data_IF_603318032444
#
_entry.id   IF_603318032444
#
_cell.length_a   1.000
_cell.length_b   1.000
_cell.length_c   1.000
_cell.angle_alpha   90.00
_cell.angle_beta   90.00
_cell.angle_gamma   90.00
#
_symmetry.space_group_name_H-M   'P 1'
#
loop_
_entity.id
_entity.type
_entity.pdbx_description
1 polymer ?
#
# COMPACT_ATOMS: atom_id res chain seq x y z
N UNK A 1 63.06 -5.51 -31.25
CA UNK A 1 64.93 -5.38 -31.73
C UNK A 1 65.16 -5.75 -33.16
N UNK A 2 64.86 -7.21 -33.70
CA UNK A 2 65.42 -7.55 -34.91
C UNK A 2 65.05 -7.05 -36.16
N UNK A 3 63.60 -6.24 -35.65
CA UNK A 3 63.01 -5.69 -36.97
C UNK A 3 63.13 -4.03 -37.20
N UNK A 4 64.01 -3.83 -36.31
CA UNK A 4 64.51 -2.12 -36.05
C UNK A 4 63.43 -1.88 -34.96
N UNK A 5 61.95 -2.16 -35.03
CA UNK A 5 60.62 -1.09 -34.33
C UNK A 5 60.98 -1.31 -32.79
N UNK A 6 61.75 -1.56 -32.46
CA UNK A 6 62.00 -1.58 -30.69
C UNK A 6 63.30 -1.14 -30.41
N UNK A 7 63.82 -0.48 -29.22
CA UNK A 7 65.53 -0.12 -29.02
C UNK A 7 64.96 -1.33 -27.20
N UNK A 8 66.62 -2.02 -27.60
CA UNK A 8 67.04 -2.45 -26.36
C UNK A 8 67.97 -1.10 -25.37
N UNK A 9 67.51 -1.54 -24.56
CA UNK A 9 68.41 -0.69 -23.06
C UNK A 9 68.70 -1.26 -22.14
N UNK A 10 69.84 -1.75 -21.67
CA UNK A 10 70.71 -2.82 -20.80
C UNK A 10 70.83 -1.97 -19.55
N UNK A 11 70.24 -2.27 -18.63
CA UNK A 11 70.61 -1.33 -17.37
C UNK A 11 71.35 -2.71 -16.11
N UNK A 12 72.26 -2.53 -15.80
CA UNK A 12 72.77 -3.94 -15.12
C UNK A 12 72.68 -5.37 -15.63
N UNK A 13 72.04 -6.45 -14.69
CA UNK A 13 71.15 -7.65 -15.42
C UNK A 13 69.97 -7.44 -16.08
N UNK A 14 68.86 -6.43 -15.54
CA UNK A 14 67.78 -6.10 -16.41
C UNK A 14 67.51 -5.35 -17.62
N UNK A 15 67.34 -5.99 -18.83
CA UNK A 15 66.88 -5.22 -19.80
C UNK A 15 65.24 -4.63 -20.19
N UNK A 16 65.68 -3.53 -20.82
CA UNK A 16 64.47 -2.71 -20.86
C UNK A 16 63.73 -2.28 -22.39
N UNK A 17 63.12 -2.06 -22.99
CA UNK A 17 62.76 -2.65 -24.69
C UNK A 17 61.41 -1.58 -24.41
N UNK A 18 61.43 -0.89 -25.24
CA UNK A 18 61.39 0.66 -26.06
C UNK A 18 60.84 0.90 -27.30
N UNK A 19 59.49 1.44 -28.30
CA UNK A 19 59.35 2.01 -29.25
C UNK A 19 60.66 2.70 -29.31
N UNK A 20 60.99 2.23 -31.07
CA UNK A 20 61.99 3.20 -31.64
C UNK A 20 61.34 4.69 -32.05
N UNK A 21 61.86 5.78 -31.52
CA UNK A 21 61.23 7.15 -31.36
C UNK A 21 61.51 7.70 -32.48
N UNK A 22 62.86 7.00 -33.02
CA UNK A 22 63.47 7.80 -33.90
C UNK A 22 62.74 7.90 -35.67
N UNK A 23 61.78 6.89 -35.19
CA UNK A 23 60.67 6.31 -36.77
C UNK A 23 59.95 7.00 -36.92
N UNK A 24 59.54 7.92 -36.05
CA UNK A 24 58.21 8.87 -35.77
C UNK A 24 58.88 10.23 -36.43
N UNK A 25 58.32 10.80 -37.15
CA UNK A 25 58.51 11.85 -37.80
C UNK A 25 58.70 13.47 -36.61
N UNK A 26 59.84 14.05 -36.98
CA UNK A 26 60.06 14.76 -35.65
C UNK A 26 58.65 15.99 -36.46
N UNK A 27 57.88 16.36 -35.49
CA UNK A 27 56.99 17.62 -35.72
C UNK A 27 57.41 18.63 -35.49
N UNK A 28 57.47 19.88 -36.26
CA UNK A 28 57.57 20.91 -35.95
C UNK A 28 56.84 21.68 -34.56
N UNK A 29 57.33 22.57 -33.88
CA UNK A 29 56.75 23.78 -33.14
C UNK A 29 55.48 24.37 -33.64
N UNK A 30 54.96 24.36 -35.19
CA UNK A 30 54.12 24.81 -35.43
C UNK A 30 52.73 24.25 -35.88
N UNK A 31 53.18 23.07 -36.29
CA UNK A 31 52.05 21.72 -36.34
C UNK A 31 51.90 21.38 -35.00
N UNK A 32 52.72 21.20 -33.73
CA UNK A 32 52.38 20.55 -32.30
C UNK A 32 51.08 22.11 -32.00
N UNK A 33 51.37 22.99 -32.45
CA UNK A 33 50.42 24.25 -31.74
C UNK A 33 48.84 24.17 -32.87
N UNK A 34 48.78 23.33 -33.87
CA UNK A 34 47.92 23.24 -34.91
C UNK A 34 47.47 22.10 -34.02
N UNK A 35 48.00 20.89 -33.77
CA UNK A 35 47.47 19.85 -33.28
C UNK A 35 46.92 20.12 -32.03
N UNK A 36 47.52 21.24 -30.67
CA UNK A 36 46.65 21.54 -29.43
C UNK A 36 45.48 22.06 -30.22
N UNK A 37 45.32 23.05 -31.13
CA UNK A 37 44.32 24.08 -31.70
C UNK A 37 43.11 22.89 -31.91
N UNK A 38 43.40 21.68 -32.68
CA UNK A 38 42.39 20.37 -33.42
C UNK A 38 42.19 20.31 -31.99
N UNK A 39 42.46 19.70 -30.83
CA UNK A 39 42.65 19.23 -29.85
C UNK A 39 41.76 19.94 -29.16
N UNK A 40 41.38 21.20 -28.65
CA UNK A 40 40.89 22.08 -28.24
C UNK A 40 39.61 22.52 -28.65
N UNK A 41 39.26 22.54 -30.17
CA UNK A 41 38.48 22.16 -30.88
C UNK A 41 37.85 21.47 -30.68
N UNK A 42 38.08 20.00 -30.55
CA UNK A 42 37.71 18.66 -30.81
C UNK A 42 36.80 18.60 -29.48
N UNK A 43 37.92 18.74 -28.08
CA UNK A 43 37.21 18.52 -26.96
C UNK A 43 36.00 19.42 -26.52
N UNK A 44 36.11 20.65 -27.11
CA UNK A 44 35.19 21.83 -26.80
C UNK A 44 33.61 20.77 -27.57
N UNK A 45 33.55 20.53 -28.85
CA UNK A 45 32.88 20.03 -29.69
C UNK A 45 31.81 18.52 -28.70
N UNK A 46 33.01 17.93 -28.24
CA UNK A 46 32.77 16.52 -27.71
C UNK A 46 31.89 17.25 -26.10
N UNK A 47 31.96 17.98 -25.15
CA UNK A 47 31.56 18.19 -24.11
C UNK A 47 30.33 19.18 -23.82
N UNK A 48 30.44 20.23 -25.67
CA UNK A 48 29.13 21.02 -25.86
C UNK A 48 27.80 19.38 -26.47
N UNK A 49 28.23 18.26 -27.59
CA UNK A 49 27.39 17.56 -27.32
C UNK A 49 27.77 16.37 -26.17
N UNK A 50 28.16 15.76 -25.42
CA UNK A 50 27.71 15.59 -24.03
C UNK A 50 26.35 16.16 -23.15
N UNK A 51 26.71 17.64 -23.35
CA UNK A 51 25.80 18.32 -22.47
C UNK A 51 24.77 17.93 -23.34
N UNK A 52 23.88 18.19 -24.44
CA UNK A 52 22.98 18.56 -25.43
C UNK A 52 22.37 16.91 -25.13
N UNK A 53 23.12 15.75 -25.32
CA UNK A 53 22.41 14.45 -25.18
C UNK A 53 21.72 14.39 -23.87
N UNK A 54 23.41 14.45 -22.73
CA UNK A 54 22.12 14.61 -21.41
C UNK A 54 20.82 15.58 -21.03
N UNK A 55 20.82 16.26 -21.73
CA UNK A 55 19.89 17.25 -22.16
C UNK A 55 18.29 16.86 -22.24
N UNK A 56 18.65 15.89 -23.81
CA UNK A 56 17.52 15.30 -24.47
C UNK A 56 17.67 13.56 -23.38
N UNK A 57 18.58 13.18 -23.16
CA UNK A 57 17.62 12.22 -21.81
C UNK A 57 17.41 12.64 -20.99
N UNK A 58 17.43 13.59 -20.20
CA UNK A 58 16.41 14.19 -19.40
C UNK A 58 15.33 14.23 -19.93
N UNK A 59 15.19 15.05 -21.24
CA UNK A 59 13.61 15.26 -21.78
C UNK A 59 12.73 13.89 -21.80
N UNK A 60 13.53 13.33 -22.58
CA UNK A 60 13.08 11.54 -22.98
C UNK A 60 12.84 11.33 -21.65
N UNK A 61 13.57 11.31 -20.57
CA UNK A 61 12.89 10.36 -19.28
C UNK A 61 11.98 11.27 -18.73
N UNK A 62 11.89 12.04 -18.81
CA UNK A 62 10.62 12.80 -18.12
C UNK A 62 9.10 12.57 -18.62
N UNK A 63 8.80 12.50 -20.24
CA UNK A 63 8.24 12.61 -21.28
C UNK A 63 7.77 11.14 -20.73
N UNK A 64 8.35 9.92 -20.44
CA UNK A 64 8.06 8.54 -20.39
C UNK A 64 7.60 8.11 -19.13
N UNK A 65 8.07 9.39 -18.34
CA UNK A 65 7.67 8.83 -17.14
C UNK A 65 6.19 9.26 -16.51
N UNK A 66 5.75 9.77 -17.66
CA UNK A 66 4.32 9.95 -17.65
C UNK A 66 3.34 9.11 -18.71
N UNK A 67 2.35 8.90 -17.94
CA UNK A 67 1.42 8.34 -19.00
C UNK A 67 0.81 8.68 -20.41
N UNK A 68 1.69 7.71 -21.32
CA UNK A 68 0.73 8.17 -22.96
C UNK A 68 -0.29 9.11 -22.88
N UNK A 69 -0.90 9.56 -23.39
CA UNK A 69 -2.29 10.10 -24.18
C UNK A 69 -3.56 8.81 -23.93
N UNK A 70 -2.58 7.86 -25.11
CA UNK A 70 -3.15 6.60 -25.44
C UNK A 70 -3.72 5.98 -24.12
N UNK A 71 -2.54 5.67 -23.16
CA UNK A 71 -2.76 5.10 -21.90
C UNK A 71 -4.14 5.79 -20.75
N UNK A 72 -3.88 7.53 -20.91
CA UNK A 72 -4.79 8.25 -19.81
C UNK A 72 -6.13 8.22 -20.55
N UNK A 73 -6.37 8.18 -22.12
CA UNK A 73 -7.55 8.28 -22.54
C UNK A 73 -8.41 6.86 -21.82
N UNK A 74 -7.75 5.50 -22.19
CA UNK A 74 -8.22 4.33 -21.72
C UNK A 74 -8.89 4.52 -19.93
N UNK A 75 -7.48 4.92 -19.33
CA UNK A 75 -7.91 5.20 -17.48
C UNK A 75 -9.24 6.23 -17.52
N UNK A 76 -9.12 7.39 -18.20
CA UNK A 76 -10.62 7.73 -18.33
C UNK A 76 -11.87 7.46 -18.22
N UNK A 77 -12.07 6.74 -19.10
CA UNK A 77 -13.00 5.96 -19.69
C UNK A 77 -13.03 4.81 -18.68
N UNK A 78 -12.42 4.05 -17.89
CA UNK A 78 -12.40 3.39 -16.94
C UNK A 78 -12.68 3.94 -15.72
N UNK A 79 -12.19 4.89 -15.52
CA UNK A 79 -12.41 5.90 -14.31
C UNK A 79 -13.96 6.32 -14.31
N UNK A 80 -14.58 6.89 -15.44
CA UNK A 80 -15.63 7.46 -15.69
C UNK A 80 -17.03 6.35 -15.62
N UNK A 81 -16.50 5.01 -16.03
CA UNK A 81 -17.80 3.88 -16.17
C UNK A 81 -17.60 3.37 -14.61
N UNK A 82 -16.45 3.75 -13.61
CA UNK A 82 -16.22 3.45 -12.50
C UNK A 82 -17.56 4.58 -11.62
N UNK A 83 -17.10 5.72 -11.97
CA UNK A 83 -18.39 6.69 -11.13
C UNK A 83 -19.72 6.24 -11.87
N UNK A 84 -19.77 6.39 -12.97
CA UNK A 84 -21.29 5.77 -12.90
C UNK A 84 -21.52 4.79 -12.44
N UNK A 85 -20.88 3.52 -12.32
CA UNK A 85 -21.17 2.74 -11.59
C UNK A 85 -21.18 2.77 -9.92
N UNK A 86 -20.84 3.77 -9.29
CA UNK A 86 -20.64 4.12 -7.23
C UNK A 86 -21.70 4.82 -8.05
N UNK A 87 -22.05 5.84 -8.52
CA UNK A 87 -23.21 6.74 -8.46
C UNK A 87 -24.38 5.84 -8.46
N UNK A 88 -24.59 5.14 -9.64
CA UNK A 88 -25.44 4.17 -9.59
C UNK A 88 -25.86 3.01 -8.38
N UNK A 89 -24.99 2.36 -7.32
CA UNK A 89 -24.61 1.77 -6.36
C UNK A 89 -24.87 3.13 -5.25
N UNK A 90 -25.07 4.18 -5.16
CA UNK A 90 -25.44 5.09 -4.15
C UNK A 90 -26.91 5.41 -4.39
N UNK A 91 -27.07 5.84 -5.33
CA UNK A 91 -28.66 5.70 -5.67
C UNK A 91 -29.36 4.81 -5.22
N UNK A 92 -29.04 3.42 -5.88
CA UNK A 92 -29.79 2.13 -5.26
C UNK A 92 -29.50 1.92 -3.56
N UNK A 93 -28.63 2.71 -2.69
CA UNK A 93 -28.62 2.33 -1.32
C UNK A 93 -29.60 3.44 -0.69
N UNK A 94 -29.65 4.74 -1.30
CA UNK A 94 -29.92 5.72 -1.64
C UNK A 94 -32.18 5.38 -1.30
N UNK A 95 -32.33 4.46 -2.52
CA UNK A 95 -33.15 4.57 -2.30
C UNK A 95 -34.11 3.56 -1.51
N UNK A 96 -32.99 2.79 -1.21
CA UNK A 96 -33.70 1.33 -0.20
C UNK A 96 -34.45 1.71 0.99
N UNK A 97 -35.85 1.15 0.60
CA UNK A 97 -36.58 2.21 2.26
C UNK A 97 -36.25 1.81 3.60
N UNK A 98 -35.21 0.72 3.82
CA UNK A 98 -35.23 0.17 5.01
C UNK A 98 -33.36 1.23 5.67
N UNK A 99 -33.63 2.59 5.97
CA UNK A 99 -32.59 3.40 6.29
C UNK A 99 -33.23 3.38 7.58
N UNK A 100 -32.20 2.77 8.28
CA UNK A 100 -32.19 3.02 9.67
C UNK A 100 -30.95 3.88 10.36
N UNK A 101 -31.19 5.32 10.82
CA UNK A 101 -30.30 6.15 11.25
C UNK A 101 -29.80 5.72 12.55
N UNK A 102 -28.09 6.34 11.95
CA UNK A 102 -27.10 5.72 13.17
C UNK A 102 -27.97 6.60 14.93
N UNK A 103 -28.61 7.25 15.05
CA UNK A 103 -29.44 7.35 16.27
C UNK A 103 -30.58 6.83 16.52
N UNK A 104 -31.42 6.21 15.38
CA UNK A 104 -32.60 5.12 15.63
C UNK A 104 -31.72 3.54 15.76
N UNK A 105 -30.71 3.47 15.52
CA UNK A 105 -30.00 2.30 15.69
C UNK A 105 -29.28 2.04 17.41
N UNK A 106 -28.97 3.43 17.32
CA UNK A 106 -28.19 3.68 19.15
C UNK A 106 -29.37 3.59 20.07
N UNK A 107 -30.53 4.12 19.88
CA UNK A 107 -31.60 3.97 20.53
C UNK A 107 -31.87 2.64 20.87
N UNK A 108 -32.18 2.09 19.72
CA UNK A 108 -32.68 0.37 19.88
C UNK A 108 -31.71 -0.72 20.63
N UNK A 109 -30.42 0.06 19.98
CA UNK A 109 -29.36 -0.56 20.95
C UNK A 109 -29.48 -0.77 22.57
N UNK A 110 -29.57 0.87 22.68
CA UNK A 110 -29.49 1.28 24.29
C UNK A 110 -30.80 0.87 24.68
N UNK A 111 -32.03 0.49 24.04
CA UNK A 111 -33.23 -0.32 24.47
C UNK A 111 -33.06 -1.60 25.03
N UNK A 112 -32.15 -2.52 23.82
CA UNK A 112 -32.30 -3.75 23.99
C UNK A 112 -31.39 -4.04 25.59
N UNK A 113 -30.32 -3.20 25.36
CA UNK A 113 -29.13 -3.34 26.56
C UNK A 113 -30.13 -3.28 28.03
N UNK A 114 -30.75 -1.76 28.17
CA UNK A 114 -31.61 -1.44 29.30
C UNK A 114 -32.94 -3.04 29.62
N UNK A 115 -33.61 -3.66 28.59
CA UNK A 115 -33.78 -4.43 28.74
C UNK A 115 -33.39 -5.95 29.18
N UNK A 116 -32.61 -6.50 28.57
CA UNK A 116 -31.70 -7.29 28.43
C UNK A 116 -31.55 -7.01 30.51
N UNK A 117 -30.92 -6.27 31.10
CA UNK A 117 -30.15 -5.93 32.28
C UNK A 117 -31.87 -5.87 33.57
N UNK A 118 -32.89 -5.40 32.61
CA UNK A 118 -33.73 -5.12 33.52
C UNK A 118 -34.31 -6.84 33.73
N UNK A 119 -34.43 -7.59 32.29
CA UNK A 119 -34.39 -9.01 32.61
C UNK A 119 -33.84 -10.01 33.67
N UNK A 120 -32.79 -9.82 33.41
CA UNK A 120 -31.02 -10.32 34.41
C UNK A 120 -31.93 -10.14 36.15
N UNK A 121 -31.83 -8.40 36.19
CA UNK A 121 -32.36 -7.98 37.80
C UNK A 121 -33.28 -8.48 37.86
N UNK A 122 -34.61 -8.59 37.20
CA UNK A 122 -35.73 -9.19 37.87
C UNK A 122 -35.99 -10.28 37.79
N UNK A 123 -35.32 -11.57 37.20
CA UNK A 123 -35.15 -12.84 37.21
C UNK A 123 -34.22 -13.25 38.46
N UNK A 124 -32.98 -12.62 38.84
CA UNK A 124 -32.46 -12.82 40.24
C UNK A 124 -33.37 -12.60 41.15
N UNK A 125 -33.66 -11.82 41.21
CA UNK A 125 -34.83 -11.72 42.60
C UNK A 125 -36.51 -12.08 42.62
N UNK A 126 -36.55 -12.47 41.42
CA UNK A 126 -37.23 -13.83 41.68
C UNK A 126 -37.10 -15.23 41.96
N UNK A 127 -35.60 -15.29 41.34
CA UNK A 127 -35.48 -16.38 41.82
C UNK A 127 -34.46 -16.48 43.53
N UNK A 128 -34.12 -15.59 43.78
CA UNK A 128 -33.88 -15.67 45.54
C UNK A 128 -35.17 -15.65 45.83
N UNK A 129 -36.50 -15.00 46.03
CA UNK A 129 -37.37 -14.86 46.65
C UNK A 129 -38.17 -16.63 46.68
N UNK A 130 -38.12 -17.22 45.33
CA UNK A 130 -38.40 -18.14 45.61
C UNK A 130 -37.69 -19.32 46.18
N UNK A 131 -36.41 -19.10 46.50
CA UNK A 131 -35.00 -20.11 46.98
C UNK A 131 -35.48 -19.84 48.43
N UNK A 132 -35.19 -18.94 48.80
CA UNK A 132 -36.08 -18.41 50.15
C UNK A 132 -37.78 -18.98 50.75
N UNK A 133 -38.42 -18.94 49.94
CA UNK A 133 -39.67 -19.83 50.11
C UNK A 133 -39.60 -21.13 49.77
N UNK A 134 -38.56 -22.18 49.16
CA UNK A 134 -38.23 -23.68 49.11
C UNK A 134 -37.57 -23.41 50.83
N UNK A 135 -37.25 -23.14 51.21
CA UNK A 135 -35.77 -23.28 52.22
C UNK A 135 -37.18 -23.90 52.95
N UNK A 136 -38.37 -23.41 53.31
CA UNK A 136 -39.50 -24.00 54.13
C UNK A 136 -40.76 -24.34 53.66
N UNK A 137 -40.63 -24.80 52.24
CA UNK A 137 -41.53 -25.75 51.78
C UNK A 137 -41.45 -27.22 51.62
N UNK A 138 -42.02 -27.90 51.94
CA UNK A 138 -42.14 -29.46 52.08
C UNK A 138 -42.17 -30.47 50.71
N UNK A 139 -42.29 -29.51 50.09
CA UNK A 139 -42.68 -30.49 48.18
C UNK A 139 -41.42 -30.30 47.80
N UNK A 140 -41.45 -30.51 45.86
CA UNK A 140 -40.46 -30.12 45.53
C UNK A 140 -40.67 -28.62 44.83
N UNK A 141 -39.52 -27.93 44.16
CA UNK A 141 -39.94 -26.70 43.56
C UNK A 141 -40.92 -27.03 42.36
N UNK A 142 -40.50 -28.17 41.54
CA UNK A 142 -41.64 -28.51 40.65
C UNK A 142 -43.51 -28.60 40.89
N UNK A 143 -43.62 -28.90 41.87
CA UNK A 143 -44.99 -28.70 41.97
C UNK A 143 -45.81 -27.33 42.76
N UNK A 144 -44.49 -26.87 43.36
CA UNK A 144 -44.58 -25.16 43.75
C UNK A 144 -44.91 -24.59 42.81
N UNK A 145 -44.11 -24.70 41.81
CA UNK A 145 -44.54 -23.84 40.82
C UNK A 145 -45.48 -24.11 39.72
N UNK A 146 -45.95 -25.31 39.87
CA UNK A 146 -47.18 -25.59 39.33
C UNK A 146 -48.75 -25.02 39.65
N UNK A 147 -48.23 -25.18 41.78
CA UNK A 147 -49.14 -25.13 42.65
C UNK A 147 -49.21 -23.13 42.58
N UNK A 148 -48.31 -22.79 42.27
CA UNK A 148 -48.59 -20.73 42.10
C UNK A 148 -48.85 -20.59 40.79
N UNK A 149 -48.70 -21.34 39.75
CA UNK A 149 -48.61 -21.03 38.51
C UNK A 149 -47.32 -20.43 37.71
N UNK A 150 -45.94 -20.49 38.19
CA UNK A 150 -44.99 -19.92 38.00
C UNK A 150 -44.51 -20.42 36.51
N UNK A 151 -44.47 -19.75 35.47
CA UNK A 151 -43.68 -20.59 34.17
C UNK A 151 -42.35 -19.83 34.41
N UNK A 152 -41.49 -20.70 33.62
CA UNK A 152 -39.83 -19.87 33.63
C UNK A 152 -39.23 -20.07 32.12
N UNK A 153 -38.10 -19.11 31.64
CA UNK A 153 -37.81 -19.16 30.24
C UNK A 153 -37.50 -20.18 30.05
N UNK A 154 -36.72 -20.91 30.37
CA UNK A 154 -36.23 -22.63 30.10
C UNK A 154 -37.94 -23.30 29.67
N UNK A 155 -38.68 -23.24 30.46
CA UNK A 155 -40.30 -24.05 29.85
C UNK A 155 -40.81 -23.69 28.29
N UNK A 156 -40.62 -22.26 28.10
CA UNK A 156 -40.76 -21.51 26.90
C UNK A 156 -39.85 -21.67 25.69
N UNK A 157 -38.34 -21.99 25.91
CA UNK A 157 -37.25 -22.13 25.25
C UNK A 157 -36.75 -20.98 25.06
N UNK A 158 -37.10 -19.84 26.34
CA UNK A 158 -36.69 -18.36 25.81
C UNK A 158 -35.30 -18.31 26.69
N UNK A 159 -34.08 -17.67 26.15
CA UNK A 159 -33.15 -17.06 26.52
C UNK A 159 -32.64 -15.76 26.48
N UNK A 160 -31.88 -15.26 27.38
CA UNK A 160 -31.14 -13.97 26.69
C UNK A 160 -30.36 -14.43 25.66
N UNK A 161 -30.43 -12.78 24.82
CA UNK A 161 -30.15 -12.56 23.59
C UNK A 161 -28.38 -12.69 24.01
N UNK A 162 -27.71 -13.38 23.41
CA UNK A 162 -26.32 -13.63 23.86
C UNK A 162 -25.68 -11.57 23.09
N UNK A 163 -24.96 -10.97 23.99
CA UNK A 163 -25.30 -9.57 23.75
C UNK A 163 -24.06 -9.75 22.50
N UNK A 164 -24.27 -8.77 21.63
CA UNK A 164 -23.25 -7.94 20.03
C UNK A 164 -22.43 -7.53 20.92
#
# INVERSE_FOLDING_TARGET
AQQGRVREKTYGKQKIYFADQEQLPATSDAELCGLDGEIAALSAKVQALQQSCRQMEAELKDLNSSMTTSEMAEEIKELKKDCANYTEKLERIKSATNHVTPEEKEKVCGEQKLYCREWRRRKRMATELLDAILEGYPKSKKQFFEEVGIETDEDHNVALPAGV
#
